data_IF_818643484917
#
_entry.id   IF_818643484917
#
_cell.length_a   1.000
_cell.length_b   1.000
_cell.length_c   1.000
_cell.angle_alpha   90.00
_cell.angle_beta   90.00
_cell.angle_gamma   90.00
#
_symmetry.space_group_name_H-M   'P 1'
#
loop_
_entity.id
_entity.type
_entity.pdbx_description
1 polymer ?
#
# COMPACT_ATOMS: atom_id res chain seq x y z
N UNK A 1 34.66 50.98 44.32
CA UNK A 1 34.44 49.84 44.73
C UNK A 1 32.77 49.51 43.46
N UNK A 2 32.13 50.47 42.84
CA UNK A 2 30.77 50.42 41.80
C UNK A 2 31.80 49.82 40.37
N UNK A 3 33.05 49.66 40.14
CA UNK A 3 33.03 49.77 38.21
C UNK A 3 33.22 47.66 38.14
N UNK A 4 33.98 47.17 38.97
CA UNK A 4 34.06 45.57 39.45
C UNK A 4 32.50 45.06 39.32
N UNK A 5 31.54 45.83 40.13
CA UNK A 5 30.24 45.30 40.11
C UNK A 5 29.20 45.88 38.97
N UNK A 6 29.64 46.71 38.04
CA UNK A 6 28.75 47.31 36.75
C UNK A 6 29.67 46.31 35.48
N UNK A 7 30.75 46.06 35.93
CA UNK A 7 31.59 44.74 35.05
C UNK A 7 30.76 43.49 35.28
N UNK A 8 30.58 43.00 36.34
CA UNK A 8 30.15 41.66 37.03
C UNK A 8 28.37 41.91 36.21
N UNK A 9 27.97 42.57 35.83
CA UNK A 9 26.30 43.05 35.74
C UNK A 9 26.17 42.86 34.33
N UNK A 10 27.47 43.64 33.68
CA UNK A 10 27.46 43.79 32.21
C UNK A 10 27.99 41.89 31.50
N UNK A 11 28.92 41.49 32.04
CA UNK A 11 28.89 39.77 31.78
C UNK A 11 27.95 39.24 31.92
N UNK A 12 27.23 39.15 33.21
CA UNK A 12 26.00 38.73 33.75
C UNK A 12 24.76 38.66 32.57
N UNK A 13 24.90 40.41 32.16
CA UNK A 13 23.42 40.57 30.89
C UNK A 13 23.85 39.88 29.65
N UNK A 14 25.55 39.68 29.61
CA UNK A 14 25.66 39.34 28.66
C UNK A 14 25.87 37.82 28.28
N UNK A 15 25.69 36.97 29.17
CA UNK A 15 25.62 35.42 29.84
C UNK A 15 24.35 35.24 29.89
N UNK A 16 23.13 35.86 30.21
CA UNK A 16 21.77 35.92 30.11
C UNK A 16 21.36 36.03 28.54
N UNK A 17 21.80 37.09 28.15
CA UNK A 17 21.47 36.96 26.61
C UNK A 17 22.03 35.95 25.81
N UNK A 18 23.08 35.36 25.94
CA UNK A 18 23.67 34.43 25.21
C UNK A 18 22.69 32.91 26.09
N UNK A 19 22.14 32.90 26.99
CA UNK A 19 21.35 32.02 27.40
C UNK A 19 20.02 31.69 26.74
N UNK A 20 19.77 33.08 27.06
CA UNK A 20 18.33 33.19 26.33
C UNK A 20 18.44 33.13 24.59
N UNK A 21 19.32 33.67 23.88
CA UNK A 21 19.78 33.42 22.34
C UNK A 21 19.71 31.54 22.25
N UNK A 22 20.25 30.68 23.10
CA UNK A 22 20.74 29.60 23.18
C UNK A 22 18.88 28.54 23.57
N UNK A 23 18.13 29.40 24.55
CA UNK A 23 17.13 28.61 24.55
C UNK A 23 16.34 28.86 23.35
N UNK A 24 16.23 30.22 22.76
CA UNK A 24 15.23 30.42 21.55
C UNK A 24 15.79 29.67 20.61
N UNK A 25 17.02 29.22 20.17
CA UNK A 25 17.51 28.73 18.92
C UNK A 25 17.16 27.04 19.32
N UNK A 26 17.07 26.42 20.82
CA UNK A 26 16.69 25.41 21.23
C UNK A 26 15.05 24.52 20.97
N UNK A 27 14.28 26.05 21.54
CA UNK A 27 12.62 25.98 21.07
C UNK A 27 12.61 25.58 19.56
N UNK A 28 13.30 26.43 18.62
CA UNK A 28 12.89 26.63 17.41
C UNK A 28 13.44 25.18 16.96
N UNK A 29 14.40 24.63 16.99
CA UNK A 29 15.09 23.02 16.68
C UNK A 29 14.32 22.01 17.27
N UNK A 30 13.57 22.25 18.36
CA UNK A 30 12.80 21.33 18.93
C UNK A 30 11.11 21.40 18.16
N UNK A 31 10.80 22.38 17.69
CA UNK A 31 9.43 23.02 16.80
C UNK A 31 9.55 22.56 15.53
N UNK A 32 10.79 22.14 15.07
CA UNK A 32 11.09 21.78 13.49
C UNK A 32 11.07 20.07 13.95
N UNK A 33 11.70 19.71 14.68
CA UNK A 33 11.09 17.82 14.60
C UNK A 33 10.08 17.95 15.00
N UNK A 34 9.26 18.69 16.09
CA UNK A 34 8.29 18.10 16.11
C UNK A 34 7.51 18.38 14.59
N UNK A 35 7.31 19.30 14.00
CA UNK A 35 6.40 19.59 12.53
C UNK A 35 7.34 18.26 12.26
N UNK A 36 8.35 17.69 12.06
CA UNK A 36 9.01 16.80 10.55
C UNK A 36 8.53 15.54 11.49
N UNK A 37 7.95 15.05 12.84
CA UNK A 37 7.24 14.31 13.49
C UNK A 37 6.00 14.09 12.93
N UNK A 38 5.10 15.13 12.84
CA UNK A 38 3.69 14.73 12.85
C UNK A 38 3.44 14.47 11.06
N UNK A 39 4.93 14.09 10.58
CA UNK A 39 4.99 13.70 9.07
C UNK A 39 4.82 12.38 9.11
N UNK A 40 4.93 11.77 10.23
CA UNK A 40 4.28 10.24 10.69
C UNK A 40 3.11 10.25 11.26
N UNK A 41 1.83 10.38 10.15
CA UNK A 41 1.06 9.99 10.31
C UNK A 41 0.87 9.08 10.76
N UNK A 42 1.20 8.60 12.34
CA UNK A 42 0.24 7.43 12.81
C UNK A 42 -0.95 6.94 11.95
N UNK A 43 -0.64 6.15 11.14
CA UNK A 43 -2.26 5.29 10.71
C UNK A 43 -3.11 5.18 11.72
N UNK A 44 -3.96 6.02 12.50
CA UNK A 44 -5.13 5.91 13.04
C UNK A 44 -5.43 4.46 13.06
N UNK A 45 -5.73 3.51 14.11
CA UNK A 45 -5.79 2.30 13.66
C UNK A 45 -7.17 2.08 13.07
N UNK A 46 -7.35 1.13 11.86
CA UNK A 46 -8.16 -0.33 12.60
C UNK A 46 -9.49 -0.10 12.58
N UNK A 47 -9.96 0.78 11.73
CA UNK A 47 -11.43 -0.25 10.94
C UNK A 47 -11.45 -1.38 10.31
N UNK A 48 -11.68 -2.14 11.07
CA UNK A 48 -11.31 -3.82 10.50
C UNK A 48 -12.71 -4.12 10.79
N UNK A 49 -13.53 -3.99 9.93
CA UNK A 49 -14.47 -4.66 9.19
C UNK A 49 -14.84 -5.48 8.18
N UNK A 50 -14.13 -5.71 7.24
CA UNK A 50 -13.67 -6.86 6.22
C UNK A 50 -12.56 -7.68 6.44
N UNK A 51 -11.91 -8.44 7.45
CA UNK A 51 -10.36 -9.19 7.79
C UNK A 51 -11.16 -10.60 7.82
N UNK A 52 -12.48 -11.04 7.58
CA UNK A 52 -13.22 -11.91 7.71
C UNK A 52 -13.71 -12.00 6.14
N UNK A 53 -12.98 -11.64 5.00
CA UNK A 53 -13.76 -12.41 3.68
C UNK A 53 -12.95 -13.68 3.46
N UNK A 54 -13.36 -14.74 3.34
CA UNK A 54 -12.12 -15.84 3.15
C UNK A 54 -12.12 -15.75 1.54
N UNK A 55 -12.68 -14.57 1.08
CA UNK A 55 -11.92 -14.88 -0.34
C UNK A 55 -11.06 -13.60 -0.51
N UNK A 56 -10.95 -12.64 0.65
CA UNK A 56 -9.80 -11.85 0.60
C UNK A 56 -10.56 -10.52 0.18
N UNK A 57 -11.85 -9.95 -0.19
CA UNK A 57 -12.51 -9.40 -0.71
C UNK A 57 -13.93 -9.13 -0.39
N UNK A 58 -14.58 -7.67 -0.04
CA UNK A 58 -16.20 -7.82 0.00
C UNK A 58 -16.70 -6.69 -1.55
N UNK A 59 -18.09 -7.66 -1.79
CA UNK A 59 -18.67 -7.49 -3.12
C UNK A 59 -18.90 -5.59 -3.21
N UNK A 60 -18.76 -5.01 -1.83
CA UNK A 60 -18.91 -3.56 -2.10
C UNK A 60 -17.65 -2.71 -2.35
N UNK A 61 -16.61 -3.89 -2.72
CA UNK A 61 -15.38 -3.33 -3.48
C UNK A 61 -15.24 -3.03 -4.51
N UNK A 62 -16.49 -4.00 -5.59
CA UNK A 62 -16.34 -3.47 -6.42
C UNK A 62 -16.94 -2.68 -6.90
N UNK A 63 -17.99 -1.82 -6.16
CA UNK A 63 -18.39 -0.68 -6.42
C UNK A 63 -18.08 0.73 -6.09
N UNK A 64 -17.09 0.63 -5.46
CA UNK A 64 -16.10 2.21 -5.33
C UNK A 64 -14.50 1.84 -6.00
N UNK A 65 -14.16 2.86 -6.55
CA UNK A 65 -13.41 2.74 -7.49
C UNK A 65 -12.34 3.41 -6.55
N UNK A 66 -12.49 3.80 -5.73
CA UNK A 66 -11.47 3.81 -4.51
C UNK A 66 -10.68 2.88 -3.35
N UNK A 67 -11.59 2.07 -3.11
CA UNK A 67 -11.91 0.87 -2.24
C UNK A 67 -11.20 -0.09 -3.26
N UNK A 68 -11.41 -0.48 -4.44
CA UNK A 68 -10.98 -1.35 -5.09
C UNK A 68 -9.41 -0.64 -5.70
N UNK A 69 -8.77 0.41 -5.62
CA UNK A 69 -7.56 0.94 -5.62
C UNK A 69 -7.03 1.15 -3.98
N UNK A 70 -7.44 1.11 -3.28
CA UNK A 70 -6.66 0.35 -1.79
C UNK A 70 -6.75 -1.13 -1.51
N UNK A 71 -7.55 -1.93 -2.08
CA UNK A 71 -7.19 -3.31 -2.43
C UNK A 71 -6.51 -3.70 -2.87
N UNK A 72 -6.38 -3.30 -4.06
CA UNK A 72 -5.27 -3.46 -5.23
C UNK A 72 -3.54 -2.74 -4.31
N UNK A 73 -3.68 -2.20 -4.28
CA UNK A 73 -2.31 -1.48 -3.31
C UNK A 73 -2.15 -2.48 -2.61
N UNK A 74 -2.84 -2.84 -1.19
CA UNK A 74 -2.99 -4.03 -0.29
C UNK A 74 -2.52 -5.41 -0.88
N UNK A 75 -3.15 -5.43 -2.16
CA UNK A 75 -2.62 -7.05 -2.60
C UNK A 75 -1.41 -7.20 -3.01
N UNK A 76 -0.82 -5.85 -4.08
CA UNK A 76 0.69 -5.74 -4.37
C UNK A 76 1.48 -5.75 -3.65
N UNK A 77 1.55 -5.15 -2.46
CA UNK A 77 2.21 -5.36 -0.84
C UNK A 77 2.26 -6.73 -0.73
N UNK A 78 1.29 -7.53 -0.65
CA UNK A 78 1.18 -8.95 0.15
C UNK A 78 1.60 -9.69 -1.09
N UNK A 79 1.58 -9.54 -2.21
CA UNK A 79 2.45 -10.23 -3.71
C UNK A 79 3.25 -9.72 -3.80
N UNK A 80 3.98 -8.74 -3.27
CA UNK A 80 5.64 -8.63 -3.35
C UNK A 80 5.59 -7.77 -4.88
N UNK A 81 4.04 -6.94 -5.46
CA UNK A 81 4.29 -6.71 -7.20
C UNK A 81 4.83 -5.14 -6.93
N UNK A 82 5.41 -4.84 -8.36
CA UNK A 82 6.09 -3.79 -8.29
C UNK A 82 6.04 -2.69 -10.03
N UNK A 83 5.40 -2.42 -10.28
CA UNK A 83 5.41 -1.81 -11.70
C UNK A 83 6.25 -0.75 -11.90
N UNK A 84 7.08 -0.64 -13.52
CA UNK A 84 7.86 0.38 -13.80
C UNK A 84 6.96 1.78 -13.55
N UNK A 85 5.94 1.74 -15.03
CA UNK A 85 5.25 2.58 -15.15
C UNK A 85 3.86 2.86 -14.76
N UNK A 86 3.67 4.35 -14.17
CA UNK A 86 2.04 4.75 -13.84
C UNK A 86 1.14 4.27 -14.58
N UNK A 87 1.53 3.82 -15.75
CA UNK A 87 0.55 3.51 -16.98
C UNK A 87 0.08 2.00 -17.21
N UNK A 88 1.51 1.52 -16.85
CA UNK A 88 1.84 0.16 -16.35
C UNK A 88 0.65 -0.50 -15.25
N UNK A 89 0.86 0.33 -14.06
CA UNK A 89 0.14 0.07 -13.04
C UNK A 89 -1.53 0.47 -13.18
N UNK A 90 -1.91 1.45 -13.81
CA UNK A 90 -3.50 1.18 -14.26
C UNK A 90 -3.72 0.70 -15.19
N UNK A 91 -3.06 -0.01 -16.33
CA UNK A 91 -3.77 -1.15 -17.25
C UNK A 91 -3.71 -2.25 -16.17
N UNK A 92 -3.07 -2.54 -14.93
CA UNK A 92 -2.93 -3.87 -14.66
C UNK A 92 -4.02 -3.72 -13.36
N UNK A 93 -4.12 -2.54 -13.02
CA UNK A 93 -5.55 -2.39 -12.37
C UNK A 93 -6.91 -2.29 -12.65
N UNK A 94 -6.57 -2.27 -14.20
CA UNK A 94 -8.28 -2.58 -15.01
C UNK A 94 -8.18 -4.24 -15.00
N UNK A 95 -7.14 -4.74 -15.62
CA UNK A 95 -7.10 -6.27 -15.89
C UNK A 95 -7.65 -6.79 -14.15
N UNK A 96 -6.77 -6.18 -13.08
CA UNK A 96 -7.29 -6.78 -11.54
C UNK A 96 -8.62 -6.86 -11.30
N UNK A 97 -9.39 -5.31 -11.43
CA UNK A 97 -10.86 -5.60 -11.94
C UNK A 97 -11.74 -6.26 -12.04
N UNK A 98 -11.25 -6.89 -13.48
CA UNK A 98 -12.11 -7.26 -14.07
C UNK A 98 -11.94 -9.08 -14.05
N UNK A 99 -11.16 -9.21 -13.59
CA UNK A 99 -10.72 -10.82 -12.08
C UNK A 99 -11.13 -10.62 -11.31
N UNK A 100 -11.41 -9.84 -10.49
CA UNK A 100 -12.29 -9.40 -9.40
C UNK A 100 -13.73 -9.65 -9.56
N UNK A 101 -13.95 -9.19 -10.50
CA UNK A 101 -15.91 -9.16 -11.09
C UNK A 101 -15.85 -10.95 -11.51
N UNK A 102 -15.22 -11.31 -12.03
CA UNK A 102 -15.10 -12.63 -13.01
C UNK A 102 -14.89 -13.48 -11.51
N UNK A 103 -14.18 -13.55 -10.39
CA UNK A 103 -14.07 -13.92 -9.41
C UNK A 103 -15.56 -13.92 -8.10
N UNK A 104 -15.99 -12.92 -8.61
CA UNK A 104 -17.25 -12.42 -7.84
C UNK A 104 -18.04 -13.20 -8.33
N UNK A 105 -18.58 -13.24 -9.68
CA UNK A 105 -19.64 -13.90 -10.48
C UNK A 105 -19.24 -15.44 -10.37
N UNK A 106 -18.36 -15.89 -10.62
CA UNK A 106 -18.64 -17.21 -10.32
C UNK A 106 -18.29 -17.72 -8.49
N UNK A 107 -17.75 -17.48 -8.12
CA UNK A 107 -18.02 -17.72 -6.81
C UNK A 107 -19.39 -17.67 -6.43
N UNK A 108 -20.50 -16.62 -6.93
CA UNK A 108 -21.86 -16.61 -6.31
C UNK A 108 -23.01 -17.93 -7.53
N UNK A 109 -22.13 -18.34 -8.54
CA UNK A 109 -22.68 -19.31 -9.34
C UNK A 109 -22.69 -21.04 -8.66
N UNK A 110 -20.86 -20.88 -8.10
CA UNK A 110 -20.51 -21.90 -7.83
C UNK A 110 -21.44 -22.24 -5.98
N UNK A 111 -21.45 -21.49 -5.48
CA UNK A 111 -22.25 -21.19 -3.92
C UNK A 111 -22.76 -22.88 -3.62
N UNK A 112 -23.67 -23.11 -4.38
CA UNK A 112 -24.36 -24.17 -4.25
C UNK A 112 -23.91 -25.68 -5.20
N UNK A 113 -23.13 -25.57 -5.78
CA UNK A 113 -22.82 -26.92 -6.78
C UNK A 113 -21.33 -27.08 -6.61
N UNK A 114 -20.27 -26.52 -5.83
CA UNK A 114 -18.52 -26.67 -5.96
C UNK A 114 -17.68 -26.97 -4.66
N UNK A 115 -17.33 -27.59 -4.62
CA UNK A 115 -16.22 -28.03 -3.48
C UNK A 115 -15.05 -26.63 -3.93
N UNK A 116 -14.79 -25.67 -4.41
CA UNK A 116 -13.81 -24.62 -4.80
C UNK A 116 -14.41 -23.55 -4.70
N UNK A 117 -13.44 -22.15 -4.62
CA UNK A 117 -14.22 -20.91 -4.93
C UNK A 117 -12.32 -20.13 -5.43
N UNK A 118 -12.61 -19.26 -6.06
CA UNK A 118 -11.61 -18.94 -6.75
C UNK A 118 -11.56 -17.17 -5.83
N UNK A 119 -10.26 -17.03 -5.84
CA UNK A 119 -10.08 -16.14 -5.22
C UNK A 119 -9.03 -14.91 -5.86
N UNK A 120 -8.28 -14.34 -4.72
CA UNK A 120 -7.56 -13.13 -5.71
C UNK A 120 -5.92 -13.73 -5.22
N UNK A 121 -5.04 -14.13 -6.28
CA UNK A 121 -4.20 -14.72 -6.32
C UNK A 121 -2.94 -13.92 -6.54
N UNK A 122 -1.78 -14.25 -7.36
CA UNK A 122 -0.45 -14.06 -7.55
C UNK A 122 -0.65 -13.58 -9.13
N UNK A 123 -1.89 -14.53 -9.89
CA UNK A 123 -1.70 -13.94 -11.30
C UNK A 123 -3.04 -12.79 -11.13
N UNK A 124 -3.99 -12.67 -10.15
CA UNK A 124 -4.81 -11.73 -10.61
C UNK A 124 -4.77 -10.46 -11.34
N UNK A 125 -3.20 -9.76 -11.77
CA UNK A 125 -2.92 -8.73 -12.08
C UNK A 125 -2.54 -9.40 -13.59
N UNK A 126 -3.27 -10.32 -14.02
CA UNK A 126 -2.87 -10.80 -15.41
C UNK A 126 -3.70 -11.24 -16.07
N UNK A 127 -4.47 -11.11 -17.45
CA UNK A 127 -5.21 -11.59 -18.42
C UNK A 127 -5.55 -13.12 -18.66
N UNK A 128 -6.38 -13.86 -19.00
CA UNK A 128 -6.46 -15.13 -19.06
C UNK A 128 -5.40 -15.66 -20.49
N UNK A 129 -5.41 -14.73 -21.47
CA UNK A 129 -4.00 -15.19 -22.33
C UNK A 129 -2.86 -14.45 -22.43
N UNK A 130 -2.68 -13.07 -21.67
CA UNK A 130 -1.04 -13.27 -20.39
C UNK A 130 -0.87 -14.79 -19.87
N UNK A 131 -2.04 -15.28 -19.14
CA UNK A 131 -1.34 -16.25 -18.31
C UNK A 131 -1.33 -17.34 -19.48
N UNK A 132 -2.03 -18.03 -20.26
CA UNK A 132 -1.54 -19.30 -20.95
C UNK A 132 -0.33 -19.02 -22.07
N UNK A 133 0.24 -17.33 -22.58
CA UNK A 133 1.16 -17.07 -22.95
C UNK A 133 2.25 -17.76 -22.04
N UNK A 134 2.78 -17.15 -20.94
CA UNK A 134 3.85 -17.31 -20.34
C UNK A 134 3.44 -18.72 -19.78
N UNK A 135 2.70 -19.67 -19.25
CA UNK A 135 2.86 -20.56 -18.78
C UNK A 135 2.21 -21.74 -19.24
N UNK A 136 1.99 -21.90 -20.38
CA UNK A 136 1.05 -22.80 -20.91
C UNK A 136 1.62 -23.19 -22.26
N UNK A 137 2.90 -22.33 -22.73
CA UNK A 137 2.88 -22.32 -23.84
C UNK A 137 4.04 -24.17 -24.09
N UNK A 138 4.38 -24.66 -23.55
CA UNK A 138 4.39 -26.13 -23.02
C UNK A 138 3.81 -27.36 -23.63
N UNK A 139 2.34 -27.13 -23.56
CA UNK A 139 1.56 -27.69 -23.96
C UNK A 139 0.89 -27.59 -25.63
N UNK A 140 1.78 -28.18 -26.72
CA UNK A 140 1.25 -28.42 -27.54
C UNK A 140 0.93 -29.68 -27.54
N UNK A 141 -0.64 -29.94 -28.09
CA UNK A 141 -1.18 -31.03 -28.27
C UNK A 141 -0.40 -32.01 -29.50
N UNK A 142 0.36 -33.17 -28.49
CA UNK A 142 1.16 -34.27 -29.71
C UNK A 142 -0.42 -34.54 -30.34
N UNK A 143 -0.28 -33.75 -31.88
CA UNK A 143 -1.46 -34.85 -32.69
C UNK A 143 -0.80 -35.69 -33.35
N UNK A 144 0.16 -36.40 -32.84
CA UNK A 144 0.58 -37.67 -33.59
C UNK A 144 0.19 -38.96 -32.73
N UNK A 145 -0.62 -39.11 -32.00
CA UNK A 145 -0.59 -40.64 -31.54
C UNK A 145 -2.24 -40.95 -31.22
N UNK A 146 -3.13 -39.79 -30.94
CA UNK A 146 -4.29 -40.00 -30.71
C UNK A 146 -5.16 -40.15 -32.09
N UNK A 147 -5.32 -40.09 -33.00
CA UNK A 147 -5.24 -40.60 -34.25
C UNK A 147 -4.79 -42.22 -35.04
N UNK A 148 -4.58 -43.08 -34.15
CA UNK A 148 -4.06 -44.30 -34.57
C UNK A 148 -4.67 -45.53 -33.28
N UNK A 149 -5.60 -45.12 -32.90
CA UNK A 149 -6.57 -46.18 -32.51
C UNK A 149 -7.62 -46.10 -32.21
#
# INVERSE_FOLDING_TARGET
MGEREREREMKMLSSNCKLLLRLSLCVSLLMIICIRCSSSRTLQGHEYDGEFSIVGYSPEELTSTDKLVELFESWMLKHGKSYESTEEKLHRLEIFKDNLKHIDARNRELQITSSYWLGLNEFSDMSHEEFKNKYLTGLKPDDDEFRRR
#
